data_IF_630670506262
#
_entry.id   IF_630670506262
#
_cell.length_a   1.000
_cell.length_b   1.000
_cell.length_c   1.000
_cell.angle_alpha   90.00
_cell.angle_beta   90.00
_cell.angle_gamma   90.00
#
_symmetry.space_group_name_H-M   'P 1'
#
loop_
_entity.id
_entity.type
_entity.pdbx_description
1 polymer ?
#
# COMPACT_ATOMS: atom_id res chain seq x y z
N UNK A 1 -2.62 7.68 29.24
CA UNK A 1 -3.43 6.67 28.26
C UNK A 1 -4.70 7.24 27.61
N UNK A 2 -4.16 7.33 26.50
CA UNK A 2 -4.90 7.97 25.69
C UNK A 2 -6.18 7.23 24.54
N UNK A 3 -7.69 7.23 24.31
CA UNK A 3 -8.09 6.18 23.59
C UNK A 3 -8.42 6.98 22.15
N UNK A 4 -7.84 6.06 21.41
CA UNK A 4 -8.21 6.17 19.84
C UNK A 4 -9.96 5.61 19.56
N UNK A 5 -10.73 6.97 19.23
CA UNK A 5 -12.27 6.21 19.02
C UNK A 5 -12.43 6.54 17.40
N UNK A 6 -11.46 7.02 17.06
CA UNK A 6 -11.78 7.41 15.52
C UNK A 6 -10.65 7.12 14.58
N UNK A 7 -10.81 6.59 13.76
CA UNK A 7 -9.85 6.54 12.78
C UNK A 7 -10.36 7.33 10.88
N UNK A 8 -9.62 8.18 10.78
CA UNK A 8 -10.23 8.57 9.51
C UNK A 8 -10.08 7.70 8.19
N UNK A 9 -11.07 7.30 7.64
CA UNK A 9 -11.12 6.51 6.36
C UNK A 9 -10.26 6.88 5.19
N UNK A 10 -10.02 7.60 4.95
CA UNK A 10 -9.19 8.54 3.96
C UNK A 10 -7.50 8.06 4.36
N UNK A 11 -7.17 8.49 5.43
CA UNK A 11 -5.75 8.07 6.05
C UNK A 11 -5.57 6.64 5.94
N UNK A 12 -6.29 5.39 6.68
CA UNK A 12 -6.65 4.62 5.89
C UNK A 12 -6.32 3.87 5.06
N UNK A 13 -7.04 4.44 3.62
CA UNK A 13 -7.01 4.35 2.51
C UNK A 13 -5.25 4.32 2.42
N UNK A 14 -5.04 5.41 2.36
CA UNK A 14 -3.93 5.84 1.81
C UNK A 14 -3.08 4.96 2.36
N UNK A 15 -2.61 4.73 3.73
CA UNK A 15 -1.46 3.72 4.02
C UNK A 15 -2.15 2.50 3.30
N UNK A 16 -3.20 2.01 3.62
CA UNK A 16 -3.28 1.02 3.03
C UNK A 16 -2.89 0.30 1.55
N UNK A 17 -3.27 1.24 0.78
CA UNK A 17 -3.31 1.78 -0.86
C UNK A 17 -1.09 1.49 -0.95
N UNK A 18 -1.00 2.27 0.12
CA UNK A 18 1.10 2.48 -0.24
C UNK A 18 1.41 1.27 0.13
N UNK A 19 1.07 0.83 1.67
CA UNK A 19 1.55 -0.93 2.04
C UNK A 19 1.37 -1.61 0.70
N UNK A 20 -0.15 -2.23 0.22
CA UNK A 20 -0.34 -2.95 -0.70
C UNK A 20 0.14 -2.63 -1.74
N UNK A 21 0.55 -1.48 -2.15
CA UNK A 21 1.38 -0.90 -3.78
C UNK A 21 2.98 -2.09 -2.96
N UNK A 22 3.27 -2.07 -2.38
CA UNK A 22 4.91 -2.13 -2.10
C UNK A 22 5.23 -3.26 -2.17
N UNK A 23 4.11 -4.43 -1.41
CA UNK A 23 3.52 -5.46 -1.46
C UNK A 23 3.66 -5.91 -2.37
N UNK A 24 3.23 -5.02 -3.24
CA UNK A 24 2.63 -5.37 -4.69
C UNK A 24 3.61 -6.22 -5.50
N UNK A 25 4.66 -4.58 -5.46
CA UNK A 25 6.20 -4.41 -6.04
C UNK A 25 7.41 -5.94 -5.71
N UNK A 26 7.58 -6.30 -4.38
CA UNK A 26 8.14 -7.43 -4.45
C UNK A 26 7.73 -8.66 -4.80
N UNK A 27 6.22 -8.87 -4.35
CA UNK A 27 5.52 -9.99 -4.86
C UNK A 27 5.48 -10.23 -6.66
N UNK A 28 5.27 -9.19 -7.11
CA UNK A 28 5.26 -8.90 -8.77
C UNK A 28 7.21 -9.14 -9.03
N UNK A 29 8.08 -8.67 -8.81
CA UNK A 29 9.19 -9.10 -8.89
C UNK A 29 9.58 -10.40 -8.44
N UNK A 30 9.51 -10.59 -7.10
CA UNK A 30 9.58 -12.22 -7.29
C UNK A 30 8.75 -13.52 -8.14
N UNK A 31 7.75 -12.94 -8.48
CA UNK A 31 7.26 -13.42 -9.98
C UNK A 31 7.66 -13.48 -11.28
N UNK A 32 8.18 -12.17 -11.36
CA UNK A 32 9.60 -12.05 -12.81
C UNK A 32 10.64 -13.27 -12.72
N UNK A 33 11.32 -13.26 -11.40
CA UNK A 33 12.14 -13.91 -11.82
C UNK A 33 11.89 -15.53 -11.73
N UNK A 34 10.85 -15.69 -11.13
CA UNK A 34 10.01 -17.12 -11.86
C UNK A 34 10.19 -17.27 -12.90
N UNK A 35 9.07 -16.14 -13.68
CA UNK A 35 9.26 -16.51 -15.00
C UNK A 35 9.84 -16.17 -15.72
N UNK A 36 11.26 -15.83 -15.49
CA UNK A 36 12.82 -15.91 -16.53
C UNK A 36 13.01 -17.85 -16.29
N UNK A 37 12.86 -18.25 -15.03
CA UNK A 37 13.38 -19.66 -14.72
C UNK A 37 12.38 -20.83 -15.41
N UNK A 38 11.09 -20.17 -15.53
CA UNK A 38 10.28 -21.50 -16.01
C UNK A 38 10.60 -21.36 -17.80
N UNK A 39 10.35 -19.76 -18.34
CA UNK A 39 10.67 -20.21 -19.98
C UNK A 39 12.12 -20.40 -20.13
N UNK A 40 13.25 -20.82 -19.07
CA UNK A 40 14.49 -21.47 -19.36
C UNK A 40 14.31 -22.73 -19.54
N UNK A 41 13.50 -23.13 -18.67
CA UNK A 41 12.93 -24.80 -18.55
C UNK A 41 12.36 -25.41 -19.48
N UNK A 42 11.37 -23.94 -19.99
CA UNK A 42 10.72 -24.89 -20.98
C UNK A 42 11.43 -25.21 -22.58
N UNK A 43 12.54 -23.62 -22.92
CA UNK A 43 13.13 -24.14 -23.98
C UNK A 43 13.84 -25.10 -24.05
N UNK A 44 14.62 -25.23 -22.71
CA UNK A 44 15.44 -26.85 -22.40
C UNK A 44 15.01 -28.03 -22.59
N UNK A 45 13.04 -27.97 -22.11
CA UNK A 45 12.84 -29.31 -22.78
C UNK A 45 12.06 -29.30 -23.72
N UNK A 46 11.50 -28.75 -24.76
CA UNK A 46 11.35 -28.27 -25.81
C UNK A 46 12.58 -29.13 -26.70
N UNK A 47 13.95 -28.65 -26.39
CA UNK A 47 15.19 -28.93 -27.28
C UNK A 47 15.31 -30.89 -26.52
N UNK A 48 15.23 -30.88 -25.12
CA UNK A 48 15.59 -32.25 -24.94
C UNK A 48 14.36 -33.05 -25.15
N UNK A 49 12.75 -33.03 -25.84
CA UNK A 49 11.59 -33.62 -26.47
C UNK A 49 11.72 -34.19 -27.52
N UNK A 50 12.15 -32.67 -28.69
CA UNK A 50 12.70 -33.01 -30.16
C UNK A 50 13.55 -33.37 -30.59
N UNK A 51 14.83 -33.40 -29.93
CA UNK A 51 15.92 -33.78 -30.09
C UNK A 51 16.60 -32.73 -30.89
N UNK A 52 16.42 -31.80 -31.22
CA UNK A 52 16.53 -30.52 -31.96
C UNK A 52 16.89 -29.04 -31.24
N UNK A 53 17.40 -28.06 -31.46
CA UNK A 53 17.65 -27.23 -30.70
C UNK A 53 16.07 -26.31 -31.64
N UNK A 54 15.11 -25.66 -30.49
CA UNK A 54 14.49 -24.79 -30.26
C UNK A 54 14.94 -23.31 -31.50
N UNK A 55 13.79 -23.85 -32.93
CA UNK A 55 14.30 -22.33 -33.80
C UNK A 55 14.35 -21.20 -33.05
N UNK A 56 15.45 -20.29 -33.60
CA UNK A 56 15.68 -19.22 -33.33
C UNK A 56 14.59 -18.40 -33.61
N UNK A 57 13.02 -18.08 -34.23
CA UNK A 57 12.37 -17.67 -34.50
C UNK A 57 11.21 -17.79 -33.54
N UNK A 58 11.07 -19.04 -33.03
CA UNK A 58 9.92 -18.78 -32.09
C UNK A 58 11.03 -18.88 -30.47
N UNK A 59 11.96 -19.18 -30.23
CA UNK A 59 12.43 -18.74 -29.01
C UNK A 59 12.95 -17.40 -28.69
N UNK A 60 12.74 -16.70 -29.79
CA UNK A 60 12.70 -14.90 -29.82
C UNK A 60 11.81 -14.49 -29.96
N UNK A 61 10.39 -14.84 -30.18
CA UNK A 61 9.06 -14.89 -29.87
C UNK A 61 8.55 -14.86 -28.83
N UNK A 62 9.03 -16.24 -28.15
CA UNK A 62 8.86 -16.83 -26.83
C UNK A 62 9.28 -15.54 -25.69
N UNK A 63 10.51 -15.20 -25.96
CA UNK A 63 11.22 -14.54 -25.15
C UNK A 63 10.58 -12.67 -25.46
N UNK A 64 9.75 -12.47 -26.86
CA UNK A 64 9.27 -11.51 -26.64
C UNK A 64 7.71 -10.70 -26.19
N UNK A 65 7.21 -12.43 -26.43
CA UNK A 65 5.98 -12.14 -25.41
C UNK A 65 6.18 -12.29 -24.29
N UNK A 66 7.06 -12.90 -23.53
CA UNK A 66 7.05 -12.77 -22.33
C UNK A 66 7.65 -11.42 -21.65
N UNK A 67 8.43 -10.90 -22.18
CA UNK A 67 8.90 -9.61 -21.83
C UNK A 67 7.95 -8.82 -22.13
N UNK A 68 6.59 -8.09 -22.90
CA UNK A 68 5.66 -7.52 -23.00
C UNK A 68 4.51 -7.91 -22.05
N UNK A 69 4.52 -9.06 -21.88
CA UNK A 69 3.27 -9.43 -20.89
C UNK A 69 3.85 -9.16 -19.49
N UNK A 70 5.17 -9.57 -19.23
CA UNK A 70 5.54 -8.99 -18.08
C UNK A 70 5.69 -7.46 -17.50
N UNK A 71 5.51 -6.74 -18.90
CA UNK A 71 5.76 -5.01 -18.32
C UNK A 71 4.08 -4.98 -18.41
N UNK A 72 3.32 -5.31 -19.08
CA UNK A 72 1.93 -4.78 -18.53
C UNK A 72 1.32 -5.39 -17.41
N UNK A 73 1.89 -6.87 -16.84
CA UNK A 73 1.10 -7.56 -15.68
C UNK A 73 2.21 -6.94 -14.86
N UNK A 74 3.20 -6.19 -14.82
CA UNK A 74 3.73 -5.87 -14.11
C UNK A 74 3.23 -4.11 -13.68
N UNK A 75 3.48 -3.41 -14.68
CA UNK A 75 2.12 -2.06 -14.35
C UNK A 75 0.71 -1.34 -14.28
N UNK A 76 0.21 -2.48 -14.79
CA UNK A 76 -1.17 -2.82 -14.18
C UNK A 76 -1.73 -3.46 -13.06
N UNK A 77 -0.88 -4.30 -12.82
CA UNK A 77 -1.28 -5.12 -11.22
C UNK A 77 -0.67 -4.75 -10.26
N UNK A 78 0.29 -3.78 -10.29
CA UNK A 78 0.38 -2.93 -9.46
C UNK A 78 -0.50 -2.06 -8.72
N UNK A 79 -0.47 -0.94 -9.84
CA UNK A 79 -1.59 -0.13 -10.18
C UNK A 79 -3.36 -0.80 -9.23
N UNK A 80 -3.57 -1.63 -9.91
CA UNK A 80 -4.76 -2.62 -9.48
C UNK A 80 -4.70 -2.87 -7.93
N UNK A 81 -3.67 -3.49 -7.63
CA UNK A 81 -3.70 -4.09 -6.54
C UNK A 81 -3.63 -2.99 -5.46
N UNK A 82 -2.76 -1.13 -5.24
CA UNK A 82 -2.91 -0.34 -5.00
C UNK A 82 -4.59 -0.16 -4.28
N UNK A 83 -5.08 0.23 -5.83
CA UNK A 83 -6.42 0.79 -5.12
C UNK A 83 -7.13 -0.25 -4.69
N UNK A 84 -7.13 -1.58 -4.65
CA UNK A 84 -7.61 -2.82 -4.12
C UNK A 84 -7.04 -3.00 -2.33
N UNK A 85 -6.19 -2.61 -2.19
CA UNK A 85 -5.81 -2.63 -0.81
C UNK A 85 -5.99 -1.40 -0.29
N UNK A 86 -6.33 -0.43 -0.64
CA UNK A 86 -6.91 1.33 -0.59
C UNK A 86 -7.89 0.61 0.33
N UNK A 87 -8.85 0.34 -1.13
CA UNK A 87 -10.29 -0.06 -0.42
C UNK A 87 -10.28 -0.85 0.52
N UNK A 88 -9.93 -2.06 0.86
CA UNK A 88 -9.68 -2.99 1.81
C UNK A 88 -9.62 -1.61 3.24
N UNK A 89 -8.95 -1.33 3.16
CA UNK A 89 -7.91 -0.64 4.24
C UNK A 89 -9.08 0.29 4.99
N UNK A 90 -9.61 1.29 3.89
CA UNK A 90 -10.82 1.87 4.13
C UNK A 90 -11.92 1.51 4.55
N UNK A 91 -12.44 -0.02 4.08
CA UNK A 91 -13.48 -1.00 4.72
C UNK A 91 -12.83 -0.97 6.27
N UNK A 92 -12.09 -1.42 6.22
CA UNK A 92 -11.26 -2.12 7.86
C UNK A 92 -11.59 -1.06 8.69
N UNK A 93 -10.83 -0.21 7.96
CA UNK A 93 -11.40 1.41 9.28
C UNK A 93 -12.58 2.04 9.31
N UNK A 94 -13.80 1.71 8.55
CA UNK A 94 -14.70 1.62 8.86
C UNK A 94 -15.65 0.97 9.55
N UNK A 95 -15.36 -0.66 9.75
CA UNK A 95 -15.81 -1.48 10.58
C UNK A 95 -14.70 -1.39 12.31
N UNK A 96 -14.07 -0.65 12.13
CA UNK A 96 -13.15 -0.90 13.17
C UNK A 96 -13.91 0.56 13.96
N UNK A 97 -14.36 1.76 13.32
CA UNK A 97 -15.21 2.62 13.80
C UNK A 97 -16.77 2.30 14.27
N UNK A 98 -17.49 1.56 13.94
CA UNK A 98 -18.38 0.96 14.35
C UNK A 98 -18.18 0.29 15.80
N UNK A 99 -17.32 -0.73 15.99
CA UNK A 99 -16.84 -1.51 16.50
C UNK A 99 -16.13 -0.67 18.02
N UNK A 100 -15.70 0.14 17.80
CA UNK A 100 -14.90 1.37 18.47
C UNK A 100 -16.32 2.13 19.19
N UNK A 101 -17.02 2.41 18.45
CA UNK A 101 -18.52 2.71 19.31
C UNK A 101 -19.32 2.24 20.29
N UNK A 102 -19.38 0.68 19.73
CA UNK A 102 -19.62 -0.31 20.66
C UNK A 102 -19.15 -0.86 21.98
N UNK A 103 -17.76 -1.18 22.29
CA UNK A 103 -16.86 -2.04 23.23
C UNK A 103 -15.80 -0.87 23.84
N UNK A 104 -16.01 0.28 23.32
CA UNK A 104 -14.57 1.08 23.59
C UNK A 104 -13.46 0.98 22.53
N UNK A 105 -12.80 2.06 21.80
CA UNK A 105 -12.11 2.18 21.22
C UNK A 105 -10.50 1.29 21.96
N UNK A 106 -9.37 1.77 21.22
CA UNK A 106 -7.99 0.88 20.99
C UNK A 106 -7.36 2.26 22.18
N UNK A 107 -7.07 1.44 23.47
CA UNK A 107 -6.37 2.24 24.68
C UNK A 107 -4.63 2.47 23.68
N UNK A 108 -4.19 3.63 23.66
CA UNK A 108 -2.73 3.42 23.49
C UNK A 108 -2.05 4.43 24.42
N UNK A 109 -1.20 3.83 24.69
CA UNK A 109 -0.11 4.44 25.94
C UNK A 109 1.30 4.75 24.95
N UNK A 110 1.04 6.35 25.08
CA UNK A 110 1.81 7.24 24.58
C UNK A 110 3.58 7.49 25.31
N UNK A 111 4.47 6.85 24.95
CA UNK A 111 5.57 7.06 25.72
C UNK A 111 6.62 7.78 25.39
N UNK A 112 6.46 9.46 25.65
CA UNK A 112 7.63 10.44 24.76
C UNK A 112 7.22 11.72 25.09
N UNK A 113 8.19 12.66 25.38
CA UNK A 113 8.57 14.22 26.13
C UNK A 113 7.81 14.74 24.98
N UNK A 114 6.83 14.55 24.08
CA UNK A 114 6.78 15.33 22.80
C UNK A 114 5.14 15.95 23.28
N UNK A 115 4.40 16.03 24.89
CA UNK A 115 2.97 16.12 24.31
C UNK A 115 2.97 17.70 25.31
N UNK A 116 3.92 18.09 25.89
CA UNK A 116 4.05 19.85 26.05
C UNK A 116 3.46 21.17 25.40
N UNK A 117 2.88 19.98 24.37
CA UNK A 117 2.86 21.54 23.30
C UNK A 117 1.41 21.95 22.58
N UNK A 118 0.34 20.68 22.99
CA UNK A 118 -1.09 20.83 22.71
C UNK A 118 -1.87 21.36 23.35
N UNK A 119 -1.49 22.13 24.55
CA UNK A 119 -2.44 23.02 25.50
C UNK A 119 -1.59 24.60 25.31
N UNK A 120 -2.13 25.15 24.24
CA UNK A 120 -1.99 26.62 24.19
C UNK A 120 -3.85 26.89 24.49
N UNK A 121 -4.21 27.58 25.46
CA UNK A 121 -5.52 28.03 24.96
C UNK A 121 -5.42 29.36 24.40
N UNK A 122 -6.06 29.80 23.61
CA UNK A 122 -6.29 31.05 22.51
C UNK A 122 -6.25 31.97 23.14
N UNK A 123 -5.56 32.89 23.99
CA UNK A 123 -5.29 33.85 25.00
C UNK A 123 -6.17 34.75 24.18
N UNK A 124 -7.30 35.44 24.92
CA UNK A 124 -8.73 35.93 24.70
C UNK A 124 -7.68 37.20 24.87
N UNK A 125 -7.23 38.52 23.96
CA UNK A 125 -6.49 39.49 23.61
C UNK A 125 -7.28 40.16 24.69
N UNK A 126 -7.29 40.67 26.17
CA UNK A 126 -8.38 41.64 26.99
C UNK A 126 -7.33 42.67 27.09
N UNK A 127 -6.46 42.82 25.90
CA UNK A 127 -5.74 44.18 26.27
C UNK A 127 -6.43 45.19 25.72
N UNK A 128 -7.26 45.32 24.71
CA UNK A 128 -8.17 46.57 23.94
C UNK A 128 -9.12 47.05 24.71
N UNK A 129 -10.15 46.53 25.66
CA UNK A 129 -10.75 47.20 26.44
C UNK A 129 -10.68 47.75 27.88
N UNK A 130 -9.66 48.73 27.99
CA UNK A 130 -8.95 49.62 29.16
C UNK A 130 -8.90 50.59 28.68
N UNK A 131 -9.18 51.28 27.80
CA UNK A 131 -8.51 52.51 27.17
C UNK A 131 -9.69 53.13 26.63
N UNK A 132 -10.89 53.19 26.96
CA UNK A 132 -12.04 54.67 26.77
C UNK A 132 -12.35 54.92 28.03
N UNK A 133 -11.51 56.11 29.26
CA UNK A 133 -12.07 56.64 29.89
C UNK A 133 -12.11 58.40 29.18
N UNK A 134 -12.89 58.85 28.89
CA UNK A 134 -13.13 60.34 28.49
C UNK A 134 -14.51 60.79 28.03
#
# INVERSE_FOLDING_TARGET
MIAIKRIEIASAFRVGALVSGMLALVLLAIFALFQATIISSLVSFSTSVSGQPMPSSASSFLNAASVASMCVFYGCGVIIQTIVGGIVAALAAFFYNVVANQFGGLQVEFDGPMFERIEQPKQKNTFFDADFES
#
